data_IF_197022887343
#
_entry.id   IF_197022887343
#
_cell.length_a   1.000
_cell.length_b   1.000
_cell.length_c   1.000
_cell.angle_alpha   90.00
_cell.angle_beta   90.00
_cell.angle_gamma   90.00
#
_symmetry.space_group_name_H-M   'P 1'
#
loop_
_entity.id
_entity.type
_entity.pdbx_description
1 polymer ?
#
# COMPACT_ATOMS: atom_id res chain seq x y z
N UNK A 1 -10.38 5.73 -17.61
CA UNK A 1 -10.16 4.87 -18.55
C UNK A 1 -9.97 3.99 -18.22
N UNK A 2 -11.07 3.06 -18.14
CA UNK A 2 -11.67 1.38 -17.80
C UNK A 2 -10.26 0.34 -18.52
N UNK A 3 -9.69 -0.64 -17.55
CA UNK A 3 -9.01 -1.69 -18.10
C UNK A 3 -9.88 -2.74 -19.05
N UNK A 4 -11.48 -2.26 -19.17
CA UNK A 4 -12.56 -3.28 -19.98
C UNK A 4 -12.02 -3.38 -21.70
N UNK A 5 -11.38 -2.84 -21.65
CA UNK A 5 -10.61 -2.34 -23.32
C UNK A 5 -9.94 -3.35 -23.88
N UNK A 6 -8.75 -3.79 -23.19
CA UNK A 6 -7.78 -5.11 -23.17
C UNK A 6 -7.76 -6.31 -22.63
N UNK A 7 -8.93 -6.37 -22.07
CA UNK A 7 -9.14 -8.08 -21.13
C UNK A 7 -10.13 -8.14 -21.52
N UNK A 8 -10.65 -9.36 -21.48
CA UNK A 8 -12.38 -9.84 -21.82
C UNK A 8 -12.61 -10.34 -20.91
N UNK A 9 -14.05 -9.51 -20.58
CA UNK A 9 -14.65 -9.15 -19.31
C UNK A 9 -14.98 -10.82 -18.27
N UNK A 10 -14.37 -11.99 -19.22
CA UNK A 10 -14.17 -12.98 -18.43
C UNK A 10 -12.94 -12.98 -17.42
N UNK A 11 -11.49 -12.60 -18.12
CA UNK A 11 -10.55 -12.61 -17.68
C UNK A 11 -10.13 -11.15 -16.78
N UNK A 12 -11.31 -10.54 -16.83
CA UNK A 12 -11.28 -9.42 -15.68
C UNK A 12 -12.02 -10.15 -14.24
N UNK A 13 -13.27 -10.38 -14.87
CA UNK A 13 -14.03 -11.11 -13.71
C UNK A 13 -13.09 -12.05 -12.54
N UNK A 14 -12.07 -13.02 -13.73
CA UNK A 14 -11.79 -14.14 -12.73
C UNK A 14 -10.28 -13.30 -12.46
N UNK A 15 -9.87 -12.97 -12.64
CA UNK A 15 -8.99 -11.89 -11.82
C UNK A 15 -9.44 -11.39 -10.32
N UNK A 16 -10.25 -10.32 -10.92
CA UNK A 16 -11.07 -9.79 -9.26
C UNK A 16 -11.56 -10.64 -8.38
N UNK A 17 -11.77 -12.15 -8.92
CA UNK A 17 -12.27 -13.13 -7.96
C UNK A 17 -11.07 -13.81 -6.96
N UNK A 18 -10.02 -13.94 -7.98
CA UNK A 18 -8.84 -14.57 -7.23
C UNK A 18 -7.81 -13.66 -6.72
N UNK A 19 -8.59 -12.38 -6.92
CA UNK A 19 -8.02 -10.90 -6.32
C UNK A 19 -8.15 -10.43 -5.07
N UNK A 20 -9.42 -11.24 -4.63
CA UNK A 20 -10.36 -10.85 -3.41
C UNK A 20 -10.13 -11.73 -2.50
N UNK A 21 -10.00 -13.26 -3.22
CA UNK A 21 -9.96 -14.33 -1.90
C UNK A 21 -8.57 -14.71 -1.87
N UNK A 22 -7.59 -14.19 -2.46
CA UNK A 22 -6.07 -14.31 -2.40
C UNK A 22 -5.26 -13.00 -1.89
N UNK A 23 -6.08 -12.03 -1.96
CA UNK A 23 -5.53 -10.82 -1.68
C UNK A 23 -4.92 -10.26 -0.44
N UNK A 24 -5.99 -10.61 1.34
CA UNK A 24 -5.65 -10.44 2.07
C UNK A 24 -4.15 -11.01 2.25
N UNK A 25 -4.45 -12.44 2.08
CA UNK A 25 -3.08 -13.29 2.75
C UNK A 25 -2.18 -12.83 1.22
N UNK A 26 -1.98 -12.30 0.14
CA UNK A 26 -1.03 -11.60 -0.30
C UNK A 26 -0.33 -10.22 0.26
N UNK A 27 -1.17 -9.32 0.85
CA UNK A 27 -1.29 -7.97 1.43
C UNK A 27 -0.24 -8.82 2.82
N UNK A 28 -0.76 -9.29 3.39
CA UNK A 28 -0.13 -9.86 4.55
C UNK A 28 1.05 -10.30 4.68
N UNK A 29 1.60 -11.06 3.41
CA UNK A 29 3.18 -12.35 2.52
C UNK A 29 3.87 -10.69 2.59
N UNK A 30 3.12 -10.01 2.09
CA UNK A 30 3.90 -8.45 1.34
C UNK A 30 4.25 -7.19 2.68
N UNK A 31 3.66 -7.59 3.58
CA UNK A 31 3.98 -6.85 4.92
C UNK A 31 5.37 -7.45 5.46
N UNK A 32 4.88 -8.57 6.20
CA UNK A 32 5.77 -9.66 6.34
C UNK A 32 7.11 -9.62 5.73
N UNK A 33 7.61 -9.49 4.84
CA UNK A 33 8.27 -9.65 3.87
C UNK A 33 8.99 -8.10 3.90
N UNK A 34 8.46 -7.24 3.48
CA UNK A 34 9.45 -6.05 4.36
C UNK A 34 9.68 -5.80 5.70
N UNK A 35 9.11 -6.37 6.78
CA UNK A 35 9.76 -6.42 7.69
C UNK A 35 10.85 -7.49 7.82
N UNK A 36 10.97 -8.72 6.97
CA UNK A 36 11.74 -9.98 6.69
C UNK A 36 12.93 -8.99 6.38
N UNK A 37 12.96 -8.26 5.58
CA UNK A 37 14.06 -8.04 4.70
C UNK A 37 14.96 -6.43 5.53
N UNK A 38 14.05 -5.68 6.19
CA UNK A 38 14.92 -5.17 7.21
C UNK A 38 15.71 -5.90 8.14
N UNK A 39 14.89 -7.59 9.25
CA UNK A 39 15.60 -7.97 9.38
C UNK A 39 16.65 -8.72 9.11
N UNK A 40 17.12 -9.34 7.84
CA UNK A 40 17.91 -9.62 7.59
C UNK A 40 18.97 -8.37 7.48
N UNK A 41 18.85 -7.46 7.19
CA UNK A 41 19.64 -6.15 7.26
C UNK A 41 20.06 -6.30 8.63
N UNK A 42 19.60 -6.10 9.27
CA UNK A 42 20.22 -5.52 10.40
C UNK A 42 20.81 -6.99 11.23
N UNK A 43 20.70 -8.46 10.53
CA UNK A 43 21.67 -9.57 10.88
C UNK A 43 22.72 -9.09 10.32
N UNK A 44 22.72 -8.56 9.12
CA UNK A 44 23.79 -9.25 8.29
C UNK A 44 25.26 -7.73 8.52
N UNK A 45 24.46 -6.38 9.47
CA UNK A 45 25.14 -5.30 9.32
C UNK A 45 26.09 -5.63 10.42
N UNK A 46 26.05 -6.23 11.46
CA UNK A 46 27.09 -6.12 12.53
C UNK A 46 27.16 -5.69 13.73
N UNK A 47 26.34 -4.44 13.17
CA UNK A 47 26.78 -3.04 13.98
C UNK A 47 25.65 -2.42 14.10
N UNK A 48 25.69 -1.58 15.32
CA UNK A 48 23.77 -0.78 15.36
C UNK A 48 23.90 0.24 14.50
N UNK A 49 22.66 0.11 13.56
CA UNK A 49 21.86 0.61 12.93
C UNK A 49 21.10 1.73 13.97
N UNK A 50 22.18 3.46 13.29
CA UNK A 50 21.02 4.33 13.79
C UNK A 50 19.82 4.26 13.37
N UNK A 51 18.42 4.63 15.01
CA UNK A 51 17.25 4.67 14.49
C UNK A 51 16.94 5.70 13.58
N UNK A 52 17.08 6.86 12.79
CA UNK A 52 16.74 7.47 11.73
C UNK A 52 16.14 6.07 10.69
N UNK A 53 17.19 5.14 10.59
CA UNK A 53 16.80 4.12 9.29
C UNK A 53 15.75 3.51 9.91
N UNK A 54 15.40 3.35 10.41
CA UNK A 54 14.16 2.63 10.71
C UNK A 54 12.92 3.54 10.67
N UNK A 55 13.01 4.90 10.68
CA UNK A 55 11.94 6.12 10.17
C UNK A 55 11.33 5.59 9.33
N UNK A 56 11.80 5.55 8.04
CA UNK A 56 10.76 5.74 6.47
C UNK A 56 10.02 4.37 6.62
N UNK A 57 10.34 2.94 7.17
CA UNK A 57 9.26 1.76 7.33
C UNK A 57 8.80 2.09 8.44
N UNK A 58 8.61 2.63 9.70
CA UNK A 58 7.42 3.09 10.37
C UNK A 58 6.71 3.87 10.02
N UNK A 59 6.70 5.09 9.59
CA UNK A 59 6.36 6.04 8.83
C UNK A 59 5.37 5.09 7.72
N UNK A 60 5.69 4.27 6.55
CA UNK A 60 5.00 3.54 5.58
C UNK A 60 3.90 2.72 6.35
N UNK A 61 4.61 1.88 7.58
CA UNK A 61 3.32 1.23 8.06
C UNK A 61 2.12 2.08 8.88
N UNK A 62 2.52 3.70 9.29
CA UNK A 62 1.52 4.45 9.07
C UNK A 62 0.57 4.78 8.00
N UNK A 63 1.38 4.76 6.98
CA UNK A 63 1.00 4.87 5.99
C UNK A 63 -0.16 3.77 5.35
N UNK A 64 0.61 2.47 5.65
CA UNK A 64 -0.79 1.51 4.97
C UNK A 64 -1.58 1.85 6.09
N UNK A 65 -1.75 2.00 7.52
CA UNK A 65 -2.89 2.17 8.20
C UNK A 65 -3.66 3.12 8.47
N UNK A 66 -3.42 3.86 7.72
CA UNK A 66 -3.63 5.41 6.94
C UNK A 66 -4.68 5.20 5.67
N UNK A 67 -4.05 4.31 4.83
CA UNK A 67 -4.88 3.88 3.79
C UNK A 67 -5.96 2.86 3.71
N UNK A 68 -5.41 2.78 5.02
CA UNK A 68 -6.34 0.74 5.07
C UNK A 68 -7.81 2.05 6.30
N UNK A 69 -7.74 2.62 6.66
CA UNK A 69 -9.11 2.98 7.94
C UNK A 69 -9.83 3.93 7.04
N UNK A 70 -9.74 4.10 5.78
CA UNK A 70 -10.84 5.04 4.71
C UNK A 70 -11.44 3.87 4.38
N UNK A 71 -12.75 5.15 4.78
CA UNK A 71 -14.12 4.21 4.61
C UNK A 71 -14.70 4.72 2.92
N UNK A 72 -14.76 3.35 2.29
CA UNK A 72 -14.82 3.43 0.83
C UNK A 72 -16.11 3.81 0.75
N UNK A 73 -17.29 3.70 1.15
CA UNK A 73 -18.86 3.89 1.10
C UNK A 73 -18.65 5.01 1.18
N UNK A 74 -17.96 6.53 1.92
CA UNK A 74 -17.72 7.70 1.63
C UNK A 74 -17.78 8.02 0.64
N UNK A 75 -16.72 7.39 -0.60
CA UNK A 75 -15.92 7.87 -1.80
C UNK A 75 -17.05 7.66 -2.78
N UNK A 76 -17.60 6.51 -3.15
CA UNK A 76 -18.71 6.20 -4.01
C UNK A 76 -20.21 6.75 -4.24
N UNK A 77 -20.92 6.69 -2.65
CA UNK A 77 -22.35 7.42 -2.49
C UNK A 77 -21.71 9.37 -2.19
N UNK A 78 -22.33 9.94 -3.11
CA UNK A 78 -22.86 11.60 -3.30
C UNK A 78 -24.00 11.27 -3.17
N UNK A 79 -24.05 11.64 -1.86
CA UNK A 79 -25.10 12.82 -1.08
C UNK A 79 -24.82 13.72 -0.95
N UNK A 80 -26.27 14.21 -1.82
CA UNK A 80 -26.29 16.20 -2.29
C UNK A 80 -26.41 16.66 -0.76
N UNK A 81 -27.08 15.89 0.00
CA UNK A 81 -27.57 16.31 1.79
C UNK A 81 -26.54 16.42 2.63
N UNK A 82 -25.34 15.47 2.09
CA UNK A 82 -23.73 15.24 3.07
C UNK A 82 -22.65 15.44 2.84
N UNK A 83 -22.66 16.86 1.84
CA UNK A 83 -21.34 17.16 1.18
C UNK A 83 -20.30 16.97 2.42
N UNK A 84 -20.18 17.53 3.39
CA UNK A 84 -19.11 17.59 4.20
C UNK A 84 -18.44 16.16 4.48
N UNK A 85 -19.36 15.06 4.82
CA UNK A 85 -18.65 13.68 4.42
C UNK A 85 -17.95 13.09 3.38
N UNK A 86 -18.28 13.65 2.30
CA UNK A 86 -17.56 13.00 1.06
C UNK A 86 -16.40 14.03 1.47
N UNK A 87 -16.54 15.29 1.30
CA UNK A 87 -14.72 16.38 1.25
C UNK A 87 -13.68 15.53 2.71
N UNK A 88 -14.35 15.05 3.59
CA UNK A 88 -13.37 14.21 4.98
C UNK A 88 -12.73 13.23 4.15
N UNK A 89 -13.74 12.12 3.56
CA UNK A 89 -13.17 11.01 2.92
C UNK A 89 -11.80 11.17 2.09
N UNK A 90 -12.24 12.02 1.10
CA UNK A 90 -11.17 12.68 0.06
C UNK A 90 -9.79 13.02 0.98
N UNK A 91 -9.98 14.02 1.56
CA UNK A 91 -9.06 14.85 2.44
C UNK A 91 -7.86 13.38 3.26
N UNK A 92 -8.68 12.54 3.81
CA UNK A 92 -8.02 11.94 4.49
C UNK A 92 -7.01 11.19 3.28
N UNK A 93 -7.59 10.49 2.40
CA UNK A 93 -6.93 10.00 1.27
C UNK A 93 -5.50 10.69 0.92
N UNK A 94 -6.21 12.23 0.52
CA UNK A 94 -4.82 12.97 0.48
C UNK A 94 -3.79 13.08 1.41
N UNK A 95 -3.96 13.41 2.47
CA UNK A 95 -3.07 12.98 3.41
C UNK A 95 -2.11 11.49 3.69
N UNK A 96 -2.93 10.52 3.55
CA UNK A 96 -2.29 9.02 3.18
C UNK A 96 -1.55 8.58 2.50
N UNK A 97 -1.32 10.13 1.05
CA UNK A 97 -1.25 9.57 -0.10
C UNK A 97 0.34 10.52 0.28
N UNK A 98 0.20 11.81 1.11
CA UNK A 98 1.33 12.89 1.49
C UNK A 98 2.30 11.91 2.65
N UNK A 99 1.72 10.94 3.20
CA UNK A 99 2.64 10.37 3.85
C UNK A 99 3.44 9.40 3.39
N UNK A 100 2.77 8.63 2.38
CA UNK A 100 2.99 7.80 1.29
C UNK A 100 4.39 8.13 0.42
N UNK A 101 4.62 9.26 -0.15
CA UNK A 101 5.46 9.85 -0.57
C UNK A 101 6.29 10.43 -0.23
N UNK A 102 6.15 10.80 1.81
CA UNK A 102 6.90 11.35 2.42
C UNK A 102 7.91 10.00 2.98
N UNK A 103 6.99 8.75 3.30
CA UNK A 103 7.77 7.47 3.52
C UNK A 103 9.02 7.17 2.35
N UNK A 104 8.64 7.15 1.13
CA UNK A 104 9.60 6.86 -0.16
C UNK A 104 10.84 7.61 -0.17
N UNK A 105 10.34 9.75 -0.13
CA UNK A 105 11.20 10.21 0.12
C UNK A 105 12.11 10.26 0.97
N UNK A 106 11.90 9.66 2.24
CA UNK A 106 12.96 9.55 3.44
C UNK A 106 13.63 8.50 3.60
N UNK A 107 13.05 7.14 2.74
CA UNK A 107 13.74 5.83 2.29
C UNK A 107 15.16 6.55 1.34
N UNK A 108 14.90 7.13 0.26
CA UNK A 108 15.43 7.39 -1.00
C UNK A 108 16.73 8.15 -0.24
N UNK A 109 16.33 9.47 0.58
CA UNK A 109 17.29 10.24 1.64
C UNK A 109 18.48 9.57 1.94
N UNK A 110 17.86 8.68 3.12
CA UNK A 110 18.67 7.42 4.00
C UNK A 110 19.90 7.14 3.45
N UNK A 111 18.98 6.37 1.98
CA UNK A 111 20.16 5.54 1.22
C UNK A 111 21.12 6.41 0.21
N UNK A 112 20.61 7.66 -0.30
CA UNK A 112 21.65 9.12 -0.61
C UNK A 112 22.68 9.48 0.19
N UNK A 113 22.69 9.48 1.39
CA UNK A 113 23.09 10.24 2.60
C UNK A 113 23.97 9.28 3.20
N UNK A 114 23.35 7.97 3.45
CA UNK A 114 24.47 7.12 4.69
C UNK A 114 24.75 5.87 3.85
N UNK A 115 24.32 5.91 2.49
CA UNK A 115 25.31 4.76 2.02
C UNK A 115 25.54 5.17 0.22
N UNK A 116 25.08 6.33 -0.37
CA UNK A 116 25.49 6.10 -1.36
C UNK A 116 26.77 7.80 -1.71
N UNK A 117 26.18 8.51 -0.67
CA UNK A 117 27.17 9.18 -0.20
C UNK A 117 28.44 9.31 0.70
N UNK A 118 28.48 8.45 1.20
CA UNK A 118 29.26 8.48 2.35
C UNK A 118 29.95 6.71 1.97
N UNK A 119 31.55 7.69 1.50
CA UNK A 119 32.43 6.91 1.14
C UNK A 119 33.74 5.78 2.32
N UNK A 120 33.05 5.90 3.57
CA UNK A 120 33.23 5.32 5.00
C UNK A 120 32.02 4.05 4.98
N UNK A 121 31.47 4.05 4.59
CA UNK A 121 30.28 2.69 4.91
C UNK A 121 30.65 1.83 3.54
N UNK A 122 31.58 0.69 4.48
CA UNK A 122 31.65 -0.72 3.41
C UNK A 122 30.33 -1.64 2.45
N UNK A 123 29.04 -1.73 3.50
CA UNK A 123 28.03 -2.29 2.88
C UNK A 123 26.78 -1.24 2.35
N UNK A 124 26.04 -1.40 1.65
CA UNK A 124 25.08 -0.60 1.10
C UNK A 124 23.53 -1.13 1.23
N UNK A 125 24.01 -1.99 1.89
CA UNK A 125 23.26 -3.41 2.04
C UNK A 125 22.02 -2.85 2.84
N UNK A 126 21.86 -2.57 4.23
CA UNK A 126 20.42 -1.95 4.82
C UNK A 126 20.10 -0.62 4.27
N UNK A 127 21.03 0.02 3.30
CA UNK A 127 19.77 0.93 2.59
C UNK A 127 18.66 0.48 1.90
N UNK A 128 19.44 -0.19 0.94
CA UNK A 128 18.70 -0.63 -0.06
C UNK A 128 17.37 -1.73 0.72
N UNK A 129 17.67 -2.22 1.84
CA UNK A 129 16.81 -3.40 2.21
C UNK A 129 15.80 -2.15 3.20
N UNK A 130 15.90 -1.45 3.53
CA UNK A 130 15.08 -0.05 3.59
C UNK A 130 14.68 0.39 3.10
N UNK A 131 14.67 0.53 1.89
CA UNK A 131 14.00 1.12 0.08
C UNK A 131 12.74 0.13 -0.05
N UNK A 132 13.20 -1.41 -0.13
CA UNK A 132 12.60 -2.33 -0.36
C UNK A 132 11.67 -2.59 0.83
N UNK A 133 12.21 -2.57 1.98
CA UNK A 133 10.92 -2.40 3.09
C UNK A 133 9.64 -1.26 2.98
N UNK A 134 10.13 -0.18 2.81
CA UNK A 134 9.19 0.89 2.17
C UNK A 134 8.31 0.87 1.13
N UNK A 135 8.47 0.01 0.07
CA UNK A 135 8.04 0.04 -1.27
C UNK A 135 7.26 -1.34 -1.05
N UNK A 136 7.84 -2.51 -0.25
CA UNK A 136 7.03 -3.77 -0.23
C UNK A 136 5.65 -3.33 0.73
N UNK A 137 5.90 -2.39 2.04
CA UNK A 137 4.78 -2.38 2.81
C UNK A 137 3.89 -1.50 1.86
N UNK A 138 4.01 -0.23 1.11
CA UNK A 138 3.00 0.45 0.56
C UNK A 138 2.71 -0.19 -0.39
N UNK A 139 3.53 -0.97 -1.44
CA UNK A 139 2.52 -2.31 -2.15
C UNK A 139 1.36 -3.00 -1.66
N UNK A 140 2.11 -3.41 0.18
CA UNK A 140 0.99 -4.41 0.25
C UNK A 140 -0.58 -3.24 0.96
N UNK A 141 -0.35 -2.24 1.29
CA UNK A 141 -1.19 -1.26 1.51
C UNK A 141 -1.92 -1.56 0.45
N UNK A 142 -1.42 -0.95 -0.49
CA UNK A 142 -2.42 -0.54 -1.77
C UNK A 142 -3.22 -1.90 -2.47
N UNK A 143 -2.27 -3.00 -2.24
CA UNK A 143 -2.87 -4.28 -2.59
C UNK A 143 -4.08 -4.46 -1.90
N UNK A 144 -3.70 -4.45 -0.49
CA UNK A 144 -5.00 -4.59 0.48
C UNK A 144 -6.28 -3.31 0.50
N UNK A 145 -5.70 -2.18 -0.21
CA UNK A 145 -7.14 -1.78 -0.51
C UNK A 145 -7.59 -2.25 -1.78
N UNK A 146 -6.80 -2.67 -2.47
CA UNK A 146 -7.37 -2.50 -3.84
C UNK A 146 -8.26 -4.14 -4.09
N UNK A 147 -7.74 -4.99 -2.83
CA UNK A 147 -8.52 -6.57 -3.05
C UNK A 147 -10.44 -6.19 -1.88
N UNK A 148 -10.09 -5.00 -0.96
CA UNK A 148 -11.20 -4.52 -0.79
C UNK A 148 -12.38 -4.02 -1.48
N UNK A 149 -12.39 -4.39 -2.94
CA UNK A 149 -13.42 -3.30 -4.17
C UNK A 149 -14.50 -4.35 -3.94
N UNK A 150 -15.43 -3.67 -3.46
CA UNK A 150 -16.84 -4.30 -3.65
C UNK A 150 -16.58 -5.14 -5.00
N UNK A 151 -17.00 -6.26 -4.85
CA UNK A 151 -17.71 -6.80 -6.79
C UNK A 151 -19.02 -6.43 -7.27
N UNK A 152 -18.80 -5.10 -8.16
CA UNK A 152 -20.45 -4.75 -8.29
C UNK A 152 -21.57 -5.71 -8.09
N UNK A 153 -22.86 -5.68 -6.59
CA UNK A 153 -23.50 -6.22 -6.99
C UNK A 153 -24.85 -6.20 -8.16
N UNK A 154 -24.28 -6.05 -9.05
CA UNK A 154 -25.15 -6.01 -10.17
C UNK A 154 -25.65 -7.06 -10.89
N UNK A 155 -24.85 -8.04 -10.27
CA UNK A 155 -25.69 -9.35 -10.79
C UNK A 155 -26.91 -10.48 -9.90
N UNK A 156 -27.19 -9.64 -9.19
CA UNK A 156 -28.30 -10.40 -7.88
C UNK A 156 -29.44 -9.63 -8.16
N UNK A 157 -29.85 -8.73 -8.54
CA UNK A 157 -31.13 -7.79 -8.74
C UNK A 157 -31.52 -8.09 -9.89
N UNK A 158 -31.35 -8.67 -10.61
CA UNK A 158 -31.93 -8.78 -12.10
C UNK A 158 -32.17 -10.52 -12.10
N UNK A 159 -32.03 -11.20 -11.24
CA UNK A 159 -32.50 -12.43 -10.69
C UNK A 159 -33.84 -13.04 -10.18
N UNK A 160 -34.24 -11.80 -9.33
CA UNK A 160 -35.81 -11.60 -8.74
C UNK A 160 -36.44 -10.70 -8.83
N UNK A 161 -36.53 -10.35 -10.64
CA UNK A 161 -37.00 -9.37 -11.26
C UNK A 161 -37.93 -10.50 -12.33
N UNK A 162 -37.68 -11.66 -12.85
CA UNK A 162 -38.36 -12.83 -13.32
C UNK A 162 -39.52 -13.73 -13.21
N UNK A 163 -40.04 -13.50 -11.91
CA UNK A 163 -41.04 -14.06 -11.50
C UNK A 163 -42.46 -13.20 -10.99
#
# INVERSE_FOLDING_TARGET
MSLNYFVAPQVAAFLEEKARDYGPGLSGALFGAGWWFWVDACAASGVNIPFVQYLPGVVATLALIMINCIRRDELQEYDAFDEGVFFRSRFWLLMSYIVSIAAIGGSVAVLLKDYALDTSVQTAWPGVAGLCQTTLILGSALLFFVSRLPGDTDGSYSAYSSF
#
